data_IF_139167486670
#
_entry.id   IF_139167486670
#
_cell.length_a   1.000
_cell.length_b   1.000
_cell.length_c   1.000
_cell.angle_alpha   90.00
_cell.angle_beta   90.00
_cell.angle_gamma   90.00
#
_symmetry.space_group_name_H-M   'P 1'
#
loop_
_entity.id
_entity.type
_entity.pdbx_description
1 polymer ?
#
# COMPACT_ATOMS: atom_id res chain seq x y z
N UNK A 1 -6.66 -16.78 -6.39
CA UNK A 1 -6.62 -16.27 -7.81
C UNK A 1 -5.23 -15.57 -7.27
N UNK A 2 -4.54 -15.24 -8.20
CA UNK A 2 -3.27 -13.78 -7.84
C UNK A 2 -3.84 -12.69 -8.84
N UNK A 3 -4.04 -11.51 -8.00
CA UNK A 3 -3.58 -10.34 -9.29
C UNK A 3 -2.52 -9.30 -8.81
N UNK A 4 -2.67 -8.41 -9.66
CA UNK A 4 -0.97 -7.77 -9.26
C UNK A 4 -1.54 -6.68 -10.38
N UNK A 5 -1.22 -5.51 -10.17
CA UNK A 5 -0.39 -4.42 -11.02
C UNK A 5 -0.29 -3.01 -10.24
N UNK A 6 0.97 -2.87 -10.24
CA UNK A 6 1.34 -1.43 -10.75
C UNK A 6 2.73 -1.18 -11.62
N UNK A 7 2.68 -0.49 -13.00
CA UNK A 7 4.06 -0.62 -13.73
C UNK A 7 3.76 1.34 -14.43
N UNK A 8 4.61 1.65 -14.36
CA UNK A 8 4.75 3.32 -14.77
C UNK A 8 6.04 3.39 -15.65
N UNK A 9 5.47 4.23 -16.55
CA UNK A 9 6.15 4.17 -18.22
C UNK A 9 6.55 5.88 -18.55
N UNK A 10 7.09 6.25 -18.77
CA UNK A 10 8.00 7.52 -18.69
C UNK A 10 7.59 8.79 -19.22
N UNK A 11 6.15 9.01 -19.46
CA UNK A 11 5.44 9.82 -19.46
C UNK A 11 4.76 10.04 -18.09
N UNK A 12 4.07 9.57 -17.24
CA UNK A 12 3.69 9.54 -15.85
C UNK A 12 3.20 10.94 -15.50
N UNK A 13 2.50 11.51 -16.23
CA UNK A 13 1.95 12.81 -15.17
C UNK A 13 0.33 13.03 -14.76
N UNK A 14 0.39 11.13 -14.52
CA UNK A 14 -1.48 11.26 -13.64
C UNK A 14 -1.65 10.43 -13.00
N UNK A 15 -2.61 10.81 -11.91
CA UNK A 15 -2.54 10.11 -10.71
C UNK A 15 -2.94 9.00 -10.39
N UNK A 16 -2.00 8.50 -9.71
CA UNK A 16 -2.06 6.65 -8.77
C UNK A 16 -3.17 6.93 -7.83
N UNK A 17 -4.31 5.98 -8.17
CA UNK A 17 -5.08 5.66 -7.05
C UNK A 17 -5.17 5.24 -6.39
N UNK A 18 -4.41 6.20 -5.44
CA UNK A 18 -4.00 5.66 -3.57
C UNK A 18 -4.81 5.83 -2.70
N UNK A 19 -4.90 5.10 -1.58
CA UNK A 19 -5.78 5.50 -0.48
C UNK A 19 -4.38 6.28 0.13
N UNK A 20 -4.33 8.23 0.57
CA UNK A 20 -3.62 8.38 1.61
C UNK A 20 -4.00 8.79 2.96
N UNK A 21 -3.47 8.86 4.12
CA UNK A 21 -4.23 8.86 5.37
C UNK A 21 -3.68 7.64 6.81
N UNK A 22 -4.41 7.63 7.50
CA UNK A 22 -4.19 7.08 8.47
C UNK A 22 -4.73 5.68 8.29
N UNK A 23 -3.80 4.64 8.43
CA UNK A 23 -3.31 3.30 8.46
C UNK A 23 -4.69 2.54 9.21
N UNK A 24 -5.37 2.89 10.20
CA UNK A 24 -6.38 2.85 10.96
C UNK A 24 -7.76 2.99 10.56
N UNK A 25 -7.64 3.64 9.31
CA UNK A 25 -8.86 4.13 8.76
C UNK A 25 -9.26 3.00 7.56
N UNK A 26 -8.03 3.45 6.90
CA UNK A 26 -7.88 2.71 5.42
C UNK A 26 -7.63 1.23 5.48
N UNK A 27 -6.71 0.26 6.44
CA UNK A 27 -6.99 -0.86 6.14
C UNK A 27 -8.11 -1.22 6.68
N UNK A 28 -9.09 -1.52 7.40
CA UNK A 28 -9.91 -1.76 7.69
C UNK A 28 -11.30 -1.86 6.77
N UNK A 29 -11.47 -0.50 5.67
CA UNK A 29 -11.94 0.16 5.02
C UNK A 29 -12.04 -0.79 3.43
N UNK A 30 -10.54 -1.17 3.28
CA UNK A 30 -9.87 -1.78 1.98
C UNK A 30 -10.45 -3.28 2.36
N UNK A 31 -10.39 -3.99 3.43
CA UNK A 31 -10.90 -5.06 4.06
C UNK A 31 -12.48 -5.48 4.06
N UNK A 32 -13.29 -4.26 4.47
CA UNK A 32 -14.80 -3.88 4.61
C UNK A 32 -14.83 -4.18 2.87
N UNK A 33 -14.31 -3.12 1.90
CA UNK A 33 -14.69 -3.23 0.47
C UNK A 33 -14.59 -4.71 -0.30
N UNK A 34 -13.75 -5.76 0.14
CA UNK A 34 -13.39 -6.96 -0.03
C UNK A 34 -11.89 -7.06 -0.80
N UNK A 35 -11.18 -6.41 -0.71
CA UNK A 35 -9.86 -6.19 -1.01
C UNK A 35 -9.29 -7.58 -0.53
N UNK A 36 -8.27 -8.51 -0.61
CA UNK A 36 -7.23 -9.39 -0.50
C UNK A 36 -5.58 -9.00 -0.08
N UNK A 37 -5.44 -8.25 -0.36
CA UNK A 37 -4.12 -7.48 -0.20
C UNK A 37 -4.15 -5.75 -0.41
N UNK A 38 -2.79 -5.50 -0.29
CA UNK A 38 -2.63 -3.64 -0.46
C UNK A 38 -1.19 -3.92 -0.39
N UNK A 39 -0.78 -2.71 -1.83
CA UNK A 39 0.78 -2.67 -2.25
C UNK A 39 0.69 -0.84 -0.99
N UNK A 40 1.58 -1.46 -0.41
CA UNK A 40 2.27 -0.22 0.55
C UNK A 40 3.66 0.31 -0.65
N UNK A 41 3.15 1.79 -0.77
CA UNK A 41 4.11 2.81 -1.10
C UNK A 41 4.61 3.51 0.08
N UNK A 42 6.39 3.27 0.36
CA UNK A 42 6.66 3.94 1.41
C UNK A 42 7.85 4.64 1.25
N UNK A 43 7.75 5.69 1.54
CA UNK A 43 9.11 6.76 0.94
C UNK A 43 10.32 6.80 1.90
N UNK A 44 10.22 6.50 3.26
CA UNK A 44 11.20 6.55 4.27
C UNK A 44 10.86 4.86 4.98
N UNK A 45 11.58 3.87 4.63
CA UNK A 45 11.19 3.04 5.42
C UNK A 45 11.49 3.09 7.09
N UNK A 46 12.63 3.61 6.84
CA UNK A 46 13.65 3.73 8.19
C UNK A 46 12.92 4.32 9.29
N UNK A 47 11.55 5.10 9.16
CA UNK A 47 10.89 6.03 10.00
C UNK A 47 9.50 5.81 9.81
N UNK A 48 8.80 4.86 9.30
CA UNK A 48 7.77 4.45 8.87
C UNK A 48 7.71 3.23 9.91
N UNK A 49 6.66 3.25 10.42
CA UNK A 49 6.06 2.21 11.95
C UNK A 49 5.31 0.56 10.97
N UNK A 50 6.20 -0.22 9.88
CA UNK A 50 6.21 -0.87 9.32
C UNK A 50 5.31 -2.17 9.81
N UNK A 51 6.12 -2.36 11.30
CA UNK A 51 5.59 -3.38 12.04
C UNK A 51 4.19 -3.29 12.81
N UNK A 52 3.37 -1.93 13.01
CA UNK A 52 2.34 -1.75 13.32
C UNK A 52 1.35 -1.97 11.99
N UNK A 53 1.70 -1.33 11.17
CA UNK A 53 1.00 -1.40 9.75
C UNK A 53 1.02 -2.77 9.34
N UNK A 54 1.95 -3.86 9.28
CA UNK A 54 1.94 -5.65 8.93
C UNK A 54 1.07 -5.96 10.20
N UNK A 55 0.90 -5.70 10.83
CA UNK A 55 -0.38 -6.48 12.71
C UNK A 55 -1.39 -5.31 12.01
N UNK A 56 -1.58 -4.58 11.40
CA UNK A 56 -3.04 -3.83 11.00
C UNK A 56 -3.25 -4.89 10.09
N UNK A 57 -3.16 -4.83 9.38
CA UNK A 57 -2.95 -5.64 7.74
C UNK A 57 -3.58 -7.56 8.35
N UNK A 58 -2.61 -7.75 9.20
CA UNK A 58 -2.98 -9.25 9.24
C UNK A 58 -4.35 -9.47 9.94
N UNK A 59 -4.42 -8.42 10.77
CA UNK A 59 -5.54 -8.37 11.89
C UNK A 59 -7.08 -7.99 11.05
N UNK A 60 -6.83 -7.48 9.65
CA UNK A 60 -7.98 -7.60 8.50
C UNK A 60 -8.12 -8.25 7.52
N UNK A 61 -7.19 -9.72 7.87
CA UNK A 61 -7.00 -10.57 6.66
C UNK A 61 -6.66 -10.18 5.29
N UNK A 62 -5.87 -9.17 5.32
CA UNK A 62 -4.99 -8.42 4.25
C UNK A 62 -3.81 -9.13 4.24
N UNK A 63 -3.33 -9.44 2.87
CA UNK A 63 -2.18 -9.45 2.39
C UNK A 63 -1.24 -8.23 2.46
N UNK A 64 0.17 -8.02 2.23
CA UNK A 64 1.37 -7.32 1.77
C UNK A 64 1.46 -7.87 0.36
N UNK A 65 0.67 -7.22 -0.75
CA UNK A 65 0.98 -7.63 -1.91
C UNK A 65 2.28 -7.11 -2.87
N UNK A 66 2.74 -6.25 -2.23
CA UNK A 66 3.53 -5.40 -2.73
C UNK A 66 4.27 -4.23 -2.09
N UNK A 67 5.55 -4.07 -2.13
CA UNK A 67 6.42 -3.13 -1.10
C UNK A 67 7.21 -1.83 -1.99
N UNK A 68 6.69 -1.01 -2.67
CA UNK A 68 7.30 -0.13 -3.19
C UNK A 68 8.23 0.75 -2.00
N UNK A 69 9.44 1.24 -2.38
CA UNK A 69 9.73 2.17 -1.63
C UNK A 69 10.75 3.23 -2.37
N UNK A 70 10.40 4.26 -2.53
CA UNK A 70 10.31 5.24 -3.25
C UNK A 70 11.59 5.92 -3.18
N UNK A 71 13.13 5.64 -3.55
CA UNK A 71 14.23 5.96 -3.17
C UNK A 71 14.90 7.11 -4.40
N UNK A 72 13.59 7.72 -5.14
CA UNK A 72 13.82 8.69 -6.45
C UNK A 72 12.72 9.51 -7.07
N UNK A 73 11.71 10.03 -6.21
CA UNK A 73 11.18 10.98 -6.95
C UNK A 73 11.37 12.11 -6.01
N UNK A 74 12.35 12.80 -6.71
CA UNK A 74 12.61 14.34 -6.47
C UNK A 74 11.35 15.31 -7.12
#
# INVERSE_FOLDING_TARGET
MKVAYPYQTEETAQQLLSAKGKSKHIIPALSAIGYDGIELLVREPNIADLDAVYKMMQGNDLQVAALSTADGCG
#
